data_IF_674813092501
#
_entry.id   IF_674813092501
#
_cell.length_a   1.000
_cell.length_b   1.000
_cell.length_c   1.000
_cell.angle_alpha   90.00
_cell.angle_beta   90.00
_cell.angle_gamma   90.00
#
_symmetry.space_group_name_H-M   'P 1'
#
loop_
_entity.id
_entity.type
_entity.pdbx_description
1 polymer ?
#
# COMPACT_ATOMS: atom_id res chain seq x y z
N UNK A 1 12.12 29.70 -14.90
CA UNK A 1 12.62 27.86 -14.97
C UNK A 1 13.67 27.25 -13.95
N UNK A 2 13.09 26.65 -12.93
CA UNK A 2 14.37 25.94 -11.53
C UNK A 2 15.31 25.41 -12.18
N UNK A 3 16.40 25.61 -12.61
CA UNK A 3 17.63 24.84 -12.60
C UNK A 3 17.42 23.19 -12.00
N UNK A 4 17.75 22.31 -13.00
CA UNK A 4 17.99 20.71 -12.46
C UNK A 4 19.04 20.85 -10.88
N UNK A 5 19.93 21.39 -10.79
CA UNK A 5 20.60 21.37 -9.98
C UNK A 5 19.67 21.73 -8.77
N UNK A 6 18.97 22.83 -8.75
CA UNK A 6 18.45 23.45 -7.36
C UNK A 6 17.47 22.53 -7.18
N UNK A 7 16.91 21.81 -8.04
CA UNK A 7 15.67 20.66 -7.95
C UNK A 7 16.30 19.32 -7.50
N UNK A 8 17.29 19.05 -7.78
CA UNK A 8 18.27 17.52 -7.16
C UNK A 8 18.93 18.09 -5.65
N UNK A 9 18.80 19.41 -5.65
CA UNK A 9 19.27 19.97 -3.92
C UNK A 9 18.02 20.17 -3.52
N UNK A 10 17.05 20.24 -3.68
CA UNK A 10 15.45 19.84 -2.88
C UNK A 10 15.49 18.44 -2.34
N UNK A 11 15.48 17.78 -3.28
CA UNK A 11 15.18 16.38 -3.10
C UNK A 11 15.93 15.86 -2.04
N UNK A 12 17.23 16.26 -1.89
CA UNK A 12 18.52 15.91 -0.81
C UNK A 12 17.58 16.48 0.80
N UNK A 13 16.60 16.99 0.49
CA UNK A 13 16.72 17.61 1.95
C UNK A 13 15.02 17.28 2.35
N UNK A 14 14.69 16.47 1.28
CA UNK A 14 13.41 15.69 1.95
C UNK A 14 13.70 14.15 2.14
N UNK A 15 13.16 13.87 3.17
CA UNK A 15 13.56 12.60 3.21
C UNK A 15 12.42 11.88 2.78
N UNK A 16 12.97 10.67 2.21
CA UNK A 16 12.89 9.95 1.53
C UNK A 16 11.96 10.09 -0.03
N UNK A 17 12.57 11.41 -0.32
CA UNK A 17 12.56 11.91 -1.64
C UNK A 17 13.19 11.18 -2.99
N UNK A 18 12.33 10.82 -3.90
CA UNK A 18 12.65 10.02 -5.16
C UNK A 18 13.14 11.32 -6.28
N UNK A 19 14.04 11.83 -6.60
CA UNK A 19 14.37 12.74 -7.56
C UNK A 19 14.25 11.61 -9.06
N UNK A 20 13.74 12.35 -10.44
CA UNK A 20 13.81 11.18 -11.65
C UNK A 20 13.50 13.06 -12.58
N UNK A 21 14.49 12.55 -13.43
CA UNK A 21 14.75 13.88 -14.44
C UNK A 21 13.91 12.72 -15.33
N UNK A 22 12.94 13.58 -15.97
CA UNK A 22 12.12 13.57 -17.42
C UNK A 22 12.91 14.43 -18.10
N UNK A 23 13.18 13.93 -19.43
CA UNK A 23 13.78 14.36 -21.01
C UNK A 23 12.59 14.71 -21.64
N UNK A 24 12.29 15.84 -21.53
CA UNK A 24 10.82 16.36 -22.36
C UNK A 24 11.41 18.10 -22.49
N UNK A 25 11.51 18.60 -23.78
CA UNK A 25 11.32 19.98 -23.95
C UNK A 25 9.95 20.60 -23.73
N UNK A 26 8.42 19.93 -23.51
CA UNK A 26 7.67 20.79 -23.46
C UNK A 26 7.22 20.67 -22.08
N UNK A 27 6.31 21.96 -21.13
CA UNK A 27 5.62 22.11 -20.17
C UNK A 27 4.76 21.21 -19.64
N UNK A 28 4.14 20.48 -20.71
CA UNK A 28 3.08 19.62 -20.07
C UNK A 28 3.74 18.46 -21.21
N UNK A 29 4.10 17.02 -20.24
CA UNK A 29 4.33 16.25 -20.65
C UNK A 29 2.93 15.02 -21.44
N UNK A 30 3.45 14.97 -22.69
CA UNK A 30 3.02 14.61 -23.37
C UNK A 30 2.91 12.80 -23.96
N UNK A 31 1.78 11.92 -23.88
CA UNK A 31 1.70 10.81 -24.16
C UNK A 31 2.75 9.87 -25.33
N UNK A 32 3.02 10.67 -25.55
CA UNK A 32 3.85 10.54 -27.41
C UNK A 32 5.26 10.38 -27.00
N UNK A 33 5.47 11.35 -26.17
CA UNK A 33 7.09 11.62 -25.82
C UNK A 33 7.69 10.16 -24.69
N UNK A 34 9.13 9.81 -25.71
CA UNK A 34 9.55 8.74 -24.43
C UNK A 34 9.36 9.28 -23.10
N UNK A 35 9.61 10.20 -22.76
CA UNK A 35 9.84 10.47 -20.76
C UNK A 35 7.97 10.46 -20.61
N UNK A 36 7.38 9.78 -21.29
CA UNK A 36 6.05 9.41 -20.78
C UNK A 36 6.12 8.38 -19.93
N UNK A 37 6.82 6.93 -21.01
CA UNK A 37 7.08 6.27 -20.48
C UNK A 37 7.60 5.91 -18.93
N UNK A 38 8.96 6.69 -18.94
CA UNK A 38 9.68 7.21 -17.70
C UNK A 38 8.85 7.40 -16.26
N UNK A 39 7.98 8.59 -16.85
CA UNK A 39 7.37 9.27 -15.94
C UNK A 39 5.74 7.86 -15.22
N UNK A 40 5.21 7.26 -16.54
CA UNK A 40 4.51 6.14 -15.80
C UNK A 40 4.68 4.81 -14.97
N UNK A 41 6.36 4.71 -15.31
CA UNK A 41 6.56 3.79 -14.36
C UNK A 41 7.11 4.01 -13.29
N UNK A 42 7.52 5.20 -13.05
CA UNK A 42 8.36 5.97 -11.64
C UNK A 42 6.75 6.23 -10.95
N UNK A 43 5.81 6.98 -11.20
CA UNK A 43 4.67 6.81 -10.91
C UNK A 43 3.52 5.31 -9.98
N UNK A 44 3.92 4.30 -11.09
CA UNK A 44 3.45 3.25 -10.98
C UNK A 44 4.20 2.56 -9.74
N UNK A 45 5.87 2.73 -9.65
CA UNK A 45 6.66 2.13 -8.84
C UNK A 45 6.23 3.26 -7.26
N UNK A 46 6.40 4.72 -7.79
CA UNK A 46 6.06 5.56 -6.54
C UNK A 46 4.64 5.01 -5.39
N UNK A 47 3.40 4.82 -6.54
CA UNK A 47 2.14 4.27 -6.08
C UNK A 47 1.72 2.91 -5.95
N UNK A 48 2.89 2.16 -6.39
CA UNK A 48 2.90 0.73 -5.42
C UNK A 48 3.20 0.98 -4.85
N UNK A 49 2.70 0.75 -3.35
CA UNK A 49 3.42 0.90 -1.80
C UNK A 49 4.51 -0.37 -2.22
N UNK A 50 5.55 -0.46 -1.80
CA UNK A 50 6.74 -1.36 -1.87
C UNK A 50 6.06 -2.39 -0.81
N UNK A 51 5.74 -3.15 -1.96
CA UNK A 51 4.90 -4.80 -1.76
C UNK A 51 5.90 -5.48 -2.35
N UNK A 52 7.32 -5.57 -1.56
CA UNK A 52 7.73 -7.19 -1.88
C UNK A 52 6.67 -7.80 -1.54
N UNK A 53 6.28 -8.75 -2.99
CA UNK A 53 5.16 -9.19 -2.63
C UNK A 53 5.09 -9.91 -1.52
N UNK A 54 4.32 -9.83 -0.73
CA UNK A 54 4.09 -10.41 0.70
C UNK A 54 3.82 -11.64 0.35
N UNK A 55 5.02 -12.38 0.76
CA UNK A 55 5.09 -14.21 -0.01
C UNK A 55 3.26 -14.49 0.90
N UNK A 56 2.51 -15.49 0.60
CA UNK A 56 2.05 -15.75 0.67
C UNK A 56 1.77 -16.54 2.27
N UNK A 57 2.91 -16.94 2.55
CA UNK A 57 3.22 -16.98 4.22
C UNK A 57 2.96 -16.35 4.94
N UNK A 58 3.08 -14.76 4.82
CA UNK A 58 2.54 -14.04 5.88
C UNK A 58 1.39 -14.00 6.22
N UNK A 59 0.36 -14.64 5.27
CA UNK A 59 -1.17 -14.11 6.03
C UNK A 59 -1.33 -15.71 5.80
N UNK A 60 -0.39 -16.91 6.15
CA UNK A 60 -0.36 -17.83 6.70
C UNK A 60 0.02 -18.24 7.84
N UNK A 61 1.15 -17.39 8.05
CA UNK A 61 1.33 -16.99 9.71
C UNK A 61 0.16 -16.57 10.74
N UNK A 62 -0.85 -15.35 10.00
CA UNK A 62 -1.98 -15.54 11.19
C UNK A 62 -2.80 -16.53 11.12
N UNK A 63 -2.68 -16.65 12.96
CA UNK A 63 -4.39 -17.65 13.62
C UNK A 63 -5.60 -17.12 12.80
N UNK A 64 -6.44 -18.23 12.95
CA UNK A 64 -7.37 -18.29 12.96
C UNK A 64 -8.57 -17.12 13.02
N UNK A 65 -8.07 -16.36 14.21
CA UNK A 65 -9.05 -15.59 14.91
C UNK A 65 -8.09 -14.07 14.34
N UNK A 66 -6.91 -13.92 14.42
CA UNK A 66 -6.42 -12.70 13.52
C UNK A 66 -6.81 -12.73 12.03
N UNK A 67 -7.02 -13.86 11.52
CA UNK A 67 -7.91 -13.71 10.14
C UNK A 67 -9.25 -13.64 10.36
N UNK A 68 -10.22 -13.96 10.77
CA UNK A 68 -11.38 -13.36 10.95
C UNK A 68 -11.76 -11.93 11.17
N UNK A 69 -10.52 -10.93 11.98
CA UNK A 69 -11.00 -10.02 12.62
C UNK A 69 -10.08 -9.47 11.14
N UNK A 70 -9.18 -9.50 10.17
CA UNK A 70 -8.69 -8.77 9.29
C UNK A 70 -9.64 -9.22 7.68
N UNK A 71 -10.55 -9.85 7.84
CA UNK A 71 -11.62 -10.39 6.62
C UNK A 71 -12.71 -9.20 7.50
N UNK A 72 -13.02 -9.22 8.29
CA UNK A 72 -14.53 -7.60 8.88
C UNK A 72 -13.62 -6.12 8.67
N UNK A 73 -12.05 -6.56 8.91
CA UNK A 73 -11.74 -5.07 8.63
C UNK A 73 -11.77 -4.91 6.93
N UNK A 74 -11.53 -5.76 6.17
CA UNK A 74 -11.67 -5.94 4.85
C UNK A 74 -12.92 -5.54 4.28
N UNK A 75 -13.77 -5.62 5.06
CA UNK A 75 -15.62 -5.28 4.98
C UNK A 75 -15.86 -3.98 5.45
N UNK A 76 -14.50 -3.44 6.06
CA UNK A 76 -14.88 -1.82 6.17
C UNK A 76 -15.51 -1.66 7.86
N UNK A 77 -15.64 -2.67 8.62
CA UNK A 77 -16.62 -2.58 10.12
C UNK A 77 -15.69 -1.50 10.94
N UNK A 78 -15.85 -1.21 11.90
CA UNK A 78 -15.52 -1.01 13.14
C UNK A 78 -14.81 -1.44 14.28
N UNK A 79 -13.79 -0.96 14.80
CA UNK A 79 -13.29 -1.88 15.67
C UNK A 79 -14.68 -2.34 17.11
N UNK A 80 -15.47 -1.08 17.13
CA UNK A 80 -16.54 -1.67 17.92
C UNK A 80 -17.26 -2.85 17.02
N UNK A 81 -17.65 -2.55 15.81
CA UNK A 81 -18.97 -3.55 15.11
C UNK A 81 -17.43 -4.75 15.31
N UNK A 82 -16.38 -5.06 14.90
CA UNK A 82 -15.91 -6.20 15.31
C UNK A 82 -15.75 -6.83 16.45
N UNK A 83 -15.88 -6.39 17.93
CA UNK A 83 -16.02 -6.40 19.05
C UNK A 83 -17.15 -7.05 19.17
N UNK A 84 -18.61 -6.76 18.92
CA UNK A 84 -19.79 -7.29 19.21
C UNK A 84 -19.91 -8.64 17.90
N UNK A 85 -19.54 -8.18 17.14
CA UNK A 85 -19.68 -9.79 15.70
C UNK A 85 -18.69 -11.15 16.62
N UNK A 86 -17.76 -10.68 17.03
CA UNK A 86 -16.73 -11.74 17.36
C UNK A 86 -16.95 -11.76 18.90
N UNK A 87 -18.00 -11.52 19.49
CA UNK A 87 -17.71 -11.67 20.88
C UNK A 87 -16.88 -11.27 21.68
N UNK A 88 -15.86 -10.37 21.66
CA UNK A 88 -14.75 -9.72 22.09
C UNK A 88 -15.15 -8.34 22.81
N UNK A 89 -13.81 -8.22 23.68
CA UNK A 89 -13.76 -6.59 23.73
C UNK A 89 -12.99 -5.90 22.94
N UNK A 90 -13.44 -4.52 22.51
CA UNK A 90 -12.87 -3.48 21.50
C UNK A 90 -11.26 -3.70 21.83
N UNK A 91 -10.47 -3.92 23.05
CA UNK A 91 -9.52 -3.90 23.37
C UNK A 91 -8.41 -5.29 22.80
N UNK A 92 -9.16 -6.44 22.80
CA UNK A 92 -8.71 -7.51 22.14
C UNK A 92 -9.13 -7.79 20.77
N UNK A 93 -9.58 -6.65 20.03
CA UNK A 93 -9.67 -6.18 18.91
C UNK A 93 -7.73 -5.71 18.19
N UNK A 94 -7.99 -4.71 18.87
CA UNK A 94 -7.05 -3.88 19.03
C UNK A 94 -6.03 -4.34 19.17
N UNK A 95 -5.69 -5.48 20.20
CA UNK A 95 -4.35 -6.16 20.42
C UNK A 95 -3.78 -7.47 18.90
N UNK A 96 -5.23 -7.56 18.48
CA UNK A 96 -5.27 -8.95 17.36
C UNK A 96 -4.76 -7.51 16.38
N UNK A 97 -5.12 -6.53 15.94
CA UNK A 97 -4.79 -5.80 15.02
C UNK A 97 -3.36 -5.21 14.71
N UNK A 98 -2.69 -4.72 16.01
CA UNK A 98 -1.59 -4.76 16.43
C UNK A 98 -0.89 -6.49 15.74
N UNK A 99 -0.90 -6.97 16.41
CA UNK A 99 -0.49 -8.64 16.06
C UNK A 99 -0.12 -8.45 14.44
N UNK A 100 -1.54 -8.70 13.71
CA UNK A 100 -1.97 -8.53 12.27
C UNK A 100 -0.77 -7.85 11.29
N UNK A 101 -0.54 -6.56 12.12
CA UNK A 101 -0.14 -5.26 11.19
C UNK A 101 1.64 -5.74 11.55
N UNK A 102 2.31 -6.31 12.70
CA UNK A 102 3.32 -7.06 12.77
C UNK A 102 3.76 -7.95 12.01
N UNK A 103 2.47 -8.53 11.61
CA UNK A 103 3.02 -9.61 10.99
C UNK A 103 2.60 -9.68 9.30
N UNK A 104 1.94 -8.54 8.82
CA UNK A 104 2.23 -8.17 7.53
C UNK A 104 3.16 -7.30 7.30
N UNK A 105 3.80 -6.62 8.32
CA UNK A 105 5.10 -5.51 8.39
C UNK A 105 4.14 -4.10 7.68
N UNK A 106 3.15 -3.88 7.83
CA UNK A 106 2.37 -2.67 7.79
C UNK A 106 2.81 -2.00 8.87
N UNK A 107 2.72 -0.09 9.18
CA UNK A 107 2.48 0.47 9.95
C UNK A 107 1.65 1.80 9.87
N UNK A 108 2.10 2.76 10.58
CA UNK A 108 1.29 4.18 10.10
C UNK A 108 0.19 4.46 10.30
N UNK A 109 -0.75 5.16 9.65
CA UNK A 109 -1.87 6.00 9.67
C UNK A 109 -2.51 4.90 8.97
N UNK A 110 -1.60 4.29 7.72
CA UNK A 110 -2.65 3.65 6.43
C UNK A 110 -2.36 2.15 6.95
N UNK A 111 -2.06 1.38 8.14
CA UNK A 111 -1.65 0.34 8.41
C UNK A 111 -3.14 -0.45 7.93
N UNK A 112 -4.15 0.02 8.38
CA UNK A 112 -5.87 -0.69 8.57
C UNK A 112 -5.85 -1.13 6.86
N UNK A 113 -5.72 0.93 6.05
CA UNK A 113 -6.35 -0.15 4.64
C UNK A 113 -4.87 -0.98 3.99
N UNK A 114 -3.71 -1.04 4.48
CA UNK A 114 -2.50 -1.76 3.39
C UNK A 114 -3.17 -3.06 4.42
N UNK A 115 -3.75 -3.55 5.46
CA UNK A 115 -3.67 -4.86 5.83
C UNK A 115 -5.02 -5.04 5.18
N UNK A 116 -6.24 -4.18 5.06
CA UNK A 116 -7.28 -4.71 4.26
C UNK A 116 -7.28 -4.90 2.73
N UNK A 117 -6.28 -4.35 1.95
CA UNK A 117 -5.59 -4.36 0.59
C UNK A 117 -5.34 -5.76 0.40
N UNK A 118 -4.30 -5.82 1.22
CA UNK A 118 -3.52 -7.13 0.81
C UNK A 118 -4.35 -8.37 1.34
N UNK A 119 -5.32 -8.29 1.98
CA UNK A 119 -6.21 -9.33 2.64
C UNK A 119 -6.84 -9.60 1.25
N UNK A 120 -7.85 -8.51 0.40
CA UNK A 120 -8.12 -8.39 -0.64
C UNK A 120 -7.98 -8.91 -1.38
N UNK A 121 -6.67 -8.71 -2.01
CA UNK A 121 -5.49 -9.09 -3.04
C UNK A 121 -5.84 -10.45 -3.14
N UNK A 122 -5.53 -11.18 -1.95
CA UNK A 122 -5.27 -12.74 -1.95
C UNK A 122 -6.01 -13.70 -2.28
N UNK A 123 -7.76 -12.97 -1.69
CA UNK A 123 -8.76 -13.70 -1.96
C UNK A 123 -9.30 -13.19 -2.95
N UNK A 124 -8.96 -12.58 -4.34
CA UNK A 124 -9.73 -12.18 -5.02
C UNK A 124 -8.69 -13.47 -6.35
N UNK A 125 -9.59 -14.15 -6.96
CA UNK A 125 -9.36 -14.95 -8.38
C UNK A 125 -8.82 -14.14 -9.03
N UNK A 126 -7.52 -15.21 -9.77
CA UNK A 126 -6.66 -14.03 -10.28
C UNK A 126 -7.71 -13.80 -11.74
N UNK A 127 -7.61 -12.34 -12.31
CA UNK A 127 -8.07 -11.65 -13.43
C UNK A 127 -7.52 -12.15 -14.07
N UNK A 128 -8.24 -13.34 -15.07
CA UNK A 128 -7.89 -13.82 -16.78
C UNK A 128 -8.08 -12.22 -17.35
N UNK A 129 -7.71 -11.59 -17.84
CA UNK A 129 -7.43 -10.54 -18.66
C UNK A 129 -7.84 -11.11 -19.60
N UNK A 130 -8.82 -11.18 -20.14
CA UNK A 130 -9.61 -11.77 -21.24
C UNK A 130 -9.43 -10.73 -22.47
N UNK A 131 -8.53 -11.57 -23.29
CA UNK A 131 -8.45 -10.77 -24.81
C UNK A 131 -9.63 -10.31 -25.74
#
# INVERSE_FOLDING_TARGET
>A
MVPVEESRLLATLIPDAHFVLLESANHILLEQEPAWAVFRSEIEAFLSPDTQPIPPIAIARLSGREREVLELVSEGLTNEAISDRLCLSVRTVERHLTNIYAKLNVSGKAARAAAAALFVQLHQPPRFSAR
#
